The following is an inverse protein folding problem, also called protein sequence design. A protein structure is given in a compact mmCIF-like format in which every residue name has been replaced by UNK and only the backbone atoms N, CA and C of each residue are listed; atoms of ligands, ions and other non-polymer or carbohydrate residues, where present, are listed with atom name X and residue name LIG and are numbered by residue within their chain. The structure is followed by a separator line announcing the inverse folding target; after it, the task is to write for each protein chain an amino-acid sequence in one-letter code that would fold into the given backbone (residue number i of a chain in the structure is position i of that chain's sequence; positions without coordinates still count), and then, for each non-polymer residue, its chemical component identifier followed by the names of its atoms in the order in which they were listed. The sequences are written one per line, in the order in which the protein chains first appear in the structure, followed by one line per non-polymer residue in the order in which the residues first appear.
data_IF_107637663892
#
_entry.id   IF_107637663892
#
_cell.length_a   1.000
_cell.length_b   1.000
_cell.length_c   1.000
_cell.angle_alpha   90.00
_cell.angle_beta   90.00
_cell.angle_gamma   90.00
#
_symmetry.space_group_name_H-M   'P 1'
#
loop_
_entity.id
_entity.type
_entity.pdbx_description
1 polymer ?
#
# COMPACT_ATOMS: atom_id res chain seq x y z
N UNK A 1 -20.07 15.82 -26.91
CA UNK A 1 -18.79 14.29 -27.46
C UNK A 1 -19.26 12.98 -26.88
N UNK A 2 -20.19 12.30 -27.45
CA UNK A 2 -20.67 11.04 -27.06
C UNK A 2 -19.42 9.80 -27.04
N UNK A 3 -19.87 9.52 -25.83
CA UNK A 3 -18.40 8.01 -26.08
C UNK A 3 -19.34 6.85 -26.84
N UNK A 4 -18.60 6.71 -28.09
CA UNK A 4 -19.02 5.10 -28.34
C UNK A 4 -18.84 3.81 -27.73
N UNK A 5 -19.69 2.76 -27.56
CA UNK A 5 -19.78 1.77 -27.02
C UNK A 5 -19.51 1.24 -27.84
N UNK A 6 -17.71 0.27 -27.27
CA UNK A 6 -17.29 -0.58 -27.41
C UNK A 6 -18.20 -1.91 -27.20
N UNK A 7 -18.93 -2.74 -27.71
CA UNK A 7 -20.13 -3.20 -28.07
C UNK A 7 -19.67 -4.26 -29.08
N UNK A 8 -19.26 -4.06 -30.13
CA UNK A 8 -18.38 -4.87 -31.53
C UNK A 8 -17.87 -6.08 -31.38
N UNK A 9 -17.01 -5.93 -30.39
CA UNK A 9 -15.59 -7.10 -30.64
C UNK A 9 -16.62 -8.49 -30.00
N UNK A 10 -16.90 -8.23 -29.34
CA UNK A 10 -17.17 -9.81 -28.29
C UNK A 10 -18.51 -10.65 -29.06
N UNK A 11 -19.35 -9.72 -29.58
CA UNK A 11 -20.26 -10.25 -30.79
C UNK A 11 -19.67 -10.65 -31.88
N UNK A 12 -18.65 -10.15 -32.32
CA UNK A 12 -18.63 -10.43 -33.74
C UNK A 12 -17.31 -12.06 -33.59
N UNK A 13 -16.87 -12.30 -32.78
CA UNK A 13 -16.09 -13.71 -32.14
C UNK A 13 -16.91 -14.84 -31.84
N UNK A 14 -18.19 -14.34 -31.23
CA UNK A 14 -19.35 -15.30 -31.02
C UNK A 14 -20.00 -15.98 -32.04
N UNK A 15 -20.01 -14.80 -33.01
CA UNK A 15 -20.85 -15.17 -34.57
C UNK A 15 -19.78 -16.18 -35.01
N UNK A 16 -18.59 -15.24 -35.30
CA UNK A 16 -17.53 -16.62 -36.14
C UNK A 16 -17.86 -17.62 -35.95
N UNK A 17 -17.50 -18.16 -34.24
CA UNK A 17 -17.26 -19.69 -33.81
C UNK A 17 -18.91 -20.33 -34.08
N UNK A 18 -19.80 -19.29 -33.94
CA UNK A 18 -21.15 -20.22 -34.28
C UNK A 18 -21.10 -20.55 -35.43
N UNK A 19 -20.66 -19.69 -36.71
CA UNK A 19 -20.74 -20.32 -38.13
C UNK A 19 -19.64 -21.12 -37.78
N UNK A 20 -18.88 -21.01 -37.55
CA UNK A 20 -17.34 -21.81 -38.20
C UNK A 20 -18.13 -23.63 -37.19
N UNK A 21 -18.55 -23.24 -36.52
CA UNK A 21 -19.54 -24.83 -36.24
C UNK A 21 -20.42 -25.29 -36.99
N UNK A 22 -21.70 -24.36 -37.32
CA UNK A 22 -22.84 -25.07 -38.23
C UNK A 22 -22.17 -25.48 -39.34
N UNK A 23 -21.36 -24.82 -40.01
CA UNK A 23 -20.16 -25.13 -41.06
C UNK A 23 -19.54 -26.30 -41.14
N UNK A 24 -19.18 -26.73 -40.24
CA UNK A 24 -18.15 -28.00 -39.68
C UNK A 24 -19.13 -29.20 -39.50
N UNK A 25 -19.99 -29.43 -39.10
CA UNK A 25 -21.59 -29.96 -38.92
C UNK A 25 -21.70 -30.50 -40.15
N UNK A 26 -22.36 -29.96 -41.22
CA UNK A 26 -22.68 -30.03 -42.35
C UNK A 26 -21.61 -30.76 -43.44
N UNK A 27 -20.59 -30.58 -43.15
CA UNK A 27 -19.60 -31.19 -43.84
C UNK A 27 -19.01 -32.37 -43.67
N UNK A 28 -19.45 -33.04 -42.67
CA UNK A 28 -19.43 -34.66 -41.84
C UNK A 28 -17.69 -34.98 -41.18
N UNK A 29 -16.97 -33.54 -41.37
CA UNK A 29 -15.82 -33.44 -40.57
C UNK A 29 -16.23 -33.45 -39.03
N UNK A 30 -17.31 -33.32 -38.84
CA UNK A 30 -18.35 -32.36 -37.26
C UNK A 30 -17.91 -32.90 -36.36
N UNK A 31 -17.28 -34.26 -35.84
CA UNK A 31 -17.54 -34.37 -34.28
C UNK A 31 -16.05 -34.05 -34.11
N UNK A 32 -14.97 -34.77 -35.39
CA UNK A 32 -13.20 -34.54 -35.08
C UNK A 32 -12.68 -32.97 -34.61
N UNK A 33 -13.33 -32.59 -35.76
CA UNK A 33 -12.70 -30.82 -36.08
C UNK A 33 -13.69 -30.17 -34.66
N UNK A 34 -14.74 -30.14 -34.07
CA UNK A 34 -15.08 -29.65 -33.43
C UNK A 34 -14.91 -30.09 -32.19
N UNK A 35 -14.45 -31.57 -31.97
CA UNK A 35 -14.08 -31.59 -30.56
C UNK A 35 -13.07 -30.99 -30.36
N UNK A 36 -11.87 -30.94 -31.72
CA UNK A 36 -10.42 -30.34 -31.17
C UNK A 36 -10.79 -29.21 -31.49
N UNK A 37 -11.90 -28.66 -31.76
CA UNK A 37 -11.87 -26.72 -31.44
C UNK A 37 -12.06 -26.69 -30.23
N UNK A 38 -13.02 -27.32 -29.96
CA UNK A 38 -13.39 -27.11 -28.56
C UNK A 38 -12.46 -27.20 -27.32
N UNK A 39 -11.74 -28.43 -27.48
CA UNK A 39 -10.52 -28.43 -26.44
C UNK A 39 -9.65 -27.49 -26.74
N UNK A 40 -9.57 -26.76 -27.89
CA UNK A 40 -8.26 -26.06 -28.02
C UNK A 40 -9.11 -24.49 -27.24
N UNK A 41 -10.43 -24.58 -27.15
CA UNK A 41 -10.84 -23.35 -26.78
C UNK A 41 -10.55 -23.78 -25.19
N UNK A 42 -10.76 -25.10 -25.20
CA UNK A 42 -10.62 -25.09 -23.41
C UNK A 42 -9.42 -24.98 -22.75
N UNK A 43 -8.77 -25.46 -23.62
CA UNK A 43 -6.96 -25.35 -23.28
C UNK A 43 -6.65 -23.88 -23.34
N UNK A 44 -7.22 -23.01 -24.22
CA UNK A 44 -6.87 -21.36 -23.82
C UNK A 44 -7.29 -21.19 -22.80
N UNK A 45 -8.84 -21.21 -22.65
CA UNK A 45 -9.25 -20.51 -20.90
C UNK A 45 -8.38 -20.96 -19.93
N UNK A 46 -8.31 -22.67 -19.71
CA UNK A 46 -7.21 -23.04 -18.64
C UNK A 46 -6.19 -21.98 -18.96
N UNK A 47 -5.27 -22.27 -19.78
CA UNK A 47 -4.34 -21.16 -19.95
C UNK A 47 -4.38 -19.64 -19.38
N UNK A 48 -5.79 -19.45 -19.85
CA UNK A 48 -5.73 -17.89 -19.20
C UNK A 48 -6.23 -17.85 -17.88
N UNK A 49 -6.81 -19.00 -17.45
CA UNK A 49 -7.31 -18.85 -15.96
C UNK A 49 -5.60 -19.15 -15.23
N UNK A 50 -4.73 -20.13 -15.29
CA UNK A 50 -4.01 -20.71 -15.05
C UNK A 50 -3.00 -19.56 -15.02
N UNK A 51 -2.58 -18.78 -15.62
CA UNK A 51 -2.19 -17.52 -15.88
C UNK A 51 -2.17 -16.06 -15.33
N UNK A 52 -3.44 -15.81 -14.96
CA UNK A 52 -4.48 -14.83 -14.01
C UNK A 52 -3.89 -15.52 -12.32
N UNK A 53 -4.37 -16.84 -12.06
CA UNK A 53 -3.89 -17.14 -10.94
C UNK A 53 -2.24 -17.21 -10.40
N UNK A 54 -1.43 -17.48 -11.65
CA UNK A 54 0.04 -16.90 -11.09
C UNK A 54 0.71 -16.20 -11.52
N UNK A 55 -0.20 -14.85 -11.55
CA UNK A 55 -0.04 -12.97 -11.64
C UNK A 55 -0.45 -12.73 -10.16
N UNK A 56 -1.66 -13.48 -9.63
CA UNK A 56 -2.03 -12.74 -8.92
C UNK A 56 -1.15 -13.72 -7.18
N UNK A 57 -0.79 -14.79 -7.68
CA UNK A 57 0.18 -15.57 -6.59
C UNK A 57 2.02 -14.54 -6.37
N UNK A 58 2.22 -14.67 -7.68
CA UNK A 58 3.62 -13.58 -8.00
C UNK A 58 3.62 -12.32 -7.95
N UNK A 59 2.73 -11.73 -7.67
CA UNK A 59 2.68 -10.09 -7.84
C UNK A 59 2.69 -9.89 -6.05
N UNK A 60 2.37 -10.39 -5.28
CA UNK A 60 2.50 -9.56 -3.83
C UNK A 60 4.04 -10.11 -3.71
N UNK A 61 4.69 -11.24 -3.88
CA UNK A 61 5.78 -11.69 -3.72
C UNK A 61 7.11 -11.25 -4.12
N UNK A 62 7.13 -10.64 -5.44
CA UNK A 62 8.24 -9.77 -6.51
C UNK A 62 7.94 -8.24 -5.21
N UNK A 63 6.73 -7.86 -5.03
CA UNK A 63 6.52 -6.53 -4.42
C UNK A 63 6.93 -6.18 -3.46
N UNK A 64 6.44 -7.15 -2.13
CA UNK A 64 8.06 -7.21 -1.49
C UNK A 64 9.53 -7.74 -1.18
N UNK A 65 9.88 -8.53 -2.26
CA UNK A 65 11.35 -8.28 -2.31
C UNK A 65 12.01 -6.99 -2.68
N UNK A 66 11.43 -6.21 -3.58
CA UNK A 66 11.75 -5.10 -3.76
C UNK A 66 11.75 -4.04 -3.09
N UNK A 67 10.44 -4.45 -1.85
CA UNK A 67 10.44 -3.38 -0.85
C UNK A 67 11.53 -3.67 0.31
N UNK A 68 11.53 -4.88 0.17
CA UNK A 68 13.00 -5.28 1.44
C UNK A 68 14.21 -4.68 1.09
N UNK A 69 14.82 -4.59 0.06
CA UNK A 69 16.19 -3.78 -0.08
C UNK A 69 15.47 -1.99 -0.12
N UNK A 70 14.38 -1.79 0.07
CA UNK A 70 14.17 -0.25 0.09
C UNK A 70 14.20 0.02 1.61
N UNK A 71 13.46 -0.90 2.61
CA UNK A 71 12.87 -0.62 3.63
C UNK A 71 14.29 -1.45 4.35
N UNK A 72 14.93 -2.00 4.55
CA UNK A 72 16.37 -2.34 5.22
C UNK A 72 15.90 -2.95 6.52
N UNK A 73 16.51 -2.76 7.59
CA UNK A 73 16.35 -2.68 8.60
C UNK A 73 15.71 -1.20 9.43
N UNK A 74 14.82 -1.75 10.09
CA UNK A 74 14.10 -0.40 11.05
C UNK A 74 15.19 -0.40 12.14
N UNK A 75 15.58 1.14 12.25
CA UNK A 75 16.42 1.44 13.52
C UNK A 75 15.77 1.25 15.00
N UNK A 76 16.59 0.57 15.83
CA UNK A 76 16.38 0.17 17.18
C UNK A 76 15.82 1.03 18.22
N UNK A 77 15.56 0.84 19.09
CA UNK A 77 14.79 1.82 20.33
C UNK A 77 16.49 1.81 21.11
N UNK A 78 16.73 3.37 21.29
CA UNK A 78 17.98 3.21 21.97
C UNK A 78 17.71 2.82 23.79
N UNK A 79 19.40 2.31 24.15
CA UNK A 79 18.69 2.14 25.65
C UNK A 79 18.86 3.46 26.48
N UNK A 80 18.75 4.33 25.64
CA UNK A 80 18.63 5.69 26.55
C UNK A 80 18.01 6.59 25.42
N UNK A 81 17.08 6.63 25.30
CA UNK A 81 16.04 7.58 24.71
C UNK A 81 16.30 9.12 24.76
N UNK A 82 16.65 9.25 26.26
CA UNK A 82 16.53 11.07 26.48
C UNK A 82 15.52 11.19 27.42
N UNK A 83 15.47 12.24 27.64
CA UNK A 83 14.00 13.14 28.24
C UNK A 83 12.96 12.70 27.20
N UNK A 84 11.88 12.55 28.13
CA UNK A 84 10.16 12.47 27.68
C UNK A 84 9.99 14.09 27.30
N UNK A 85 9.34 14.34 26.38
CA UNK A 85 9.11 15.63 25.38
C UNK A 85 7.74 15.86 26.07
N UNK A 86 7.01 14.56 24.90
CA UNK A 86 5.14 14.96 25.20
C UNK A 86 5.18 13.30 24.80
N UNK A 87 3.85 13.00 24.93
CA UNK A 87 3.40 11.69 25.55
C UNK A 87 3.29 11.33 27.11
N UNK A 88 3.31 9.93 27.32
CA UNK A 88 2.47 9.03 26.27
C UNK A 88 0.86 9.09 26.05
N UNK A 89 1.35 9.42 24.51
CA UNK A 89 -0.09 9.30 24.15
C UNK A 89 -0.76 8.04 23.60
N UNK A 90 -2.12 7.70 23.61
CA UNK A 90 -2.78 6.44 23.11
C UNK A 90 -3.20 6.63 21.88
N UNK A 91 -3.40 5.59 21.23
CA UNK A 91 -4.47 5.32 19.78
C UNK A 91 -4.32 4.31 19.16
N UNK A 92 -4.78 4.50 17.43
CA UNK A 92 -3.97 3.18 16.98
C UNK A 92 -3.33 3.29 15.71
N UNK A 93 -2.56 2.86 15.70
CA UNK A 93 -1.53 2.58 14.42
C UNK A 93 -2.15 2.25 13.57
N UNK A 94 -1.93 2.79 12.29
CA UNK A 94 -2.62 2.58 11.11
C UNK A 94 -1.73 2.35 10.45
N UNK A 95 -0.49 1.93 10.31
CA UNK A 95 0.36 1.10 9.26
C UNK A 95 1.44 2.66 8.72
N UNK A 96 2.66 2.00 7.85
CA UNK A 96 3.35 3.07 7.25
C UNK A 96 3.16 2.74 5.47
N UNK A 97 3.75 3.90 4.93
CA UNK A 97 3.09 4.12 3.68
C UNK A 97 4.95 4.29 2.94
N UNK A 98 5.21 3.62 1.57
CA UNK A 98 5.92 4.56 0.93
C UNK A 98 5.57 6.04 0.75
N UNK A 99 6.67 7.43 1.30
CA UNK A 99 5.97 8.46 0.73
C UNK A 99 6.24 8.40 -0.79
N UNK A 100 5.63 9.44 -1.59
CA UNK A 100 4.44 10.10 -1.07
C UNK A 100 2.96 9.08 -1.56
N UNK A 101 3.14 8.34 -1.46
CA UNK A 101 2.30 7.85 -1.48
C UNK A 101 1.30 7.00 -0.90
N UNK A 102 0.23 7.63 -0.15
CA UNK A 102 -0.81 7.24 1.18
C UNK A 102 -1.33 5.89 0.93
N UNK A 103 -1.41 5.28 -0.71
CA UNK A 103 -1.70 3.99 -0.41
C UNK A 103 -0.89 2.79 -0.88
N UNK A 104 0.82 3.28 -1.10
CA UNK A 104 1.88 2.25 -0.80
C UNK A 104 2.47 1.83 0.18
N UNK A 105 1.38 0.35 0.75
CA UNK A 105 1.86 -0.08 2.22
C UNK A 105 3.31 -0.59 2.02
N UNK A 106 3.85 -0.52 2.92
CA UNK A 106 5.46 -1.04 3.43
C UNK A 106 4.86 -2.46 3.78
N UNK A 107 4.77 -3.59 2.66
CA UNK A 107 4.46 -4.66 3.23
C UNK A 107 6.01 -5.88 3.71
N UNK A 108 6.83 -4.94 4.05
CA UNK A 108 8.40 -5.71 4.41
C UNK A 108 7.60 -5.66 6.08
N UNK A 109 8.11 -6.62 7.19
CA UNK A 109 7.72 -6.64 8.64
C UNK A 109 6.63 -6.76 8.74
N UNK A 110 5.86 -6.28 10.36
CA UNK A 110 4.46 -5.62 10.83
C UNK A 110 4.61 -4.33 10.65
N UNK A 111 5.42 -3.74 9.53
CA UNK A 111 5.39 -1.87 10.07
C UNK A 111 4.12 -1.27 9.33
N UNK A 112 3.32 -2.31 8.38
CA UNK A 112 1.88 -2.24 8.28
C UNK A 112 0.72 -2.78 9.05
N UNK A 113 0.85 -3.27 9.83
CA UNK A 113 -0.03 -4.37 10.70
C UNK A 113 -0.02 -2.83 11.92
N UNK A 114 -1.65 -2.83 11.88
CA UNK A 114 -2.66 -2.14 12.46
C UNK A 114 -2.74 -2.20 14.20
N UNK A 115 -2.42 -1.91 15.12
CA UNK A 115 -1.58 -2.34 16.04
C UNK A 115 -2.15 -1.33 17.55
N UNK A 116 -3.21 -1.23 18.02
CA UNK A 116 -2.84 -0.29 19.54
C UNK A 116 -1.90 -0.11 20.13
N UNK A 117 -1.51 1.06 19.91
CA UNK A 117 -0.40 1.76 20.17
C UNK A 117 0.07 3.34 21.17
N UNK A 118 0.70 3.57 21.69
CA UNK A 118 1.32 4.65 22.62
C UNK A 118 2.59 5.07 21.93
N UNK A 119 2.30 6.56 21.20
CA UNK A 119 3.23 7.59 21.03
C UNK A 119 4.15 8.41 22.10
N UNK A 120 5.25 8.32 21.98
CA UNK A 120 6.16 9.15 22.84
C UNK A 120 6.70 10.05 22.24
N UNK A 121 7.45 11.04 22.32
CA UNK A 121 8.37 11.84 21.98
C UNK A 121 9.58 11.78 23.47
N UNK A 122 10.80 11.40 22.59
CA UNK A 122 11.90 11.52 23.68
C UNK A 122 12.69 12.79 22.78
N UNK A 123 14.12 13.22 23.39
CA UNK A 123 14.71 13.79 23.01
C UNK A 123 15.48 13.63 21.70
N UNK A 124 15.65 12.15 21.55
CA UNK A 124 16.48 11.85 20.29
C UNK A 124 15.19 11.16 19.42
N UNK A 125 14.22 11.30 19.42
CA UNK A 125 13.28 10.45 18.45
C UNK A 125 11.69 10.21 19.42
N UNK A 126 11.24 9.69 18.01
CA UNK A 126 9.50 9.53 18.58
C UNK A 126 9.96 7.63 18.81
N UNK A 127 9.08 7.06 20.25
CA UNK A 127 8.55 5.65 20.20
C UNK A 127 7.44 5.57 19.58
N UNK A 128 7.20 4.81 18.90
CA UNK A 128 5.52 3.76 18.80
C UNK A 128 5.58 2.66 19.42
N UNK A 129 5.35 2.73 20.57
CA UNK A 129 4.72 1.34 20.84
C UNK A 129 3.87 0.50 20.84
N UNK A 130 3.83 -0.77 20.04
CA UNK A 130 2.77 -0.97 19.64
C UNK A 130 2.20 -2.64 20.14
N UNK A 131 0.82 -2.81 20.39
CA UNK A 131 0.82 -3.82 20.76
C UNK A 131 0.47 -4.77 19.99
N UNK A 132 1.20 -6.19 20.18
CA UNK A 132 0.89 -7.36 19.24
C UNK A 132 1.91 -7.23 18.19
N UNK A 133 2.34 -6.30 18.19
CA UNK A 133 3.64 -6.21 16.66
C UNK A 133 4.96 -5.53 17.67
N UNK A 134 5.99 -5.26 16.50
CA UNK A 134 7.06 -4.85 16.89
C UNK A 134 7.06 -3.08 17.31
N UNK A 135 8.12 -2.97 18.43
CA UNK A 135 8.09 -1.13 18.63
C UNK A 135 8.74 -0.14 17.14
N UNK A 136 8.27 0.75 16.76
CA UNK A 136 8.81 1.31 15.95
C UNK A 136 9.63 2.82 16.66
N UNK A 137 10.64 2.82 16.46
CA UNK A 137 11.71 4.10 16.75
C UNK A 137 11.86 5.26 15.51
N UNK A 138 11.65 6.24 15.61
CA UNK A 138 11.96 7.13 14.64
C UNK A 138 12.92 8.05 14.97
N UNK A 139 13.95 8.26 15.13
CA UNK A 139 15.26 8.98 15.36
C UNK A 139 14.56 10.28 14.97
N UNK A 140 15.31 11.51 15.59
CA UNK A 140 14.76 12.87 15.78
C UNK A 140 15.06 13.27 14.06
N UNK A 141 16.64 12.97 14.11
CA UNK A 141 17.30 13.42 12.67
C UNK A 141 16.58 12.65 11.41
N UNK A 142 16.10 11.52 11.53
CA UNK A 142 15.27 10.98 10.66
C UNK A 142 13.85 11.69 10.00
N UNK A 143 13.40 12.67 10.66
CA UNK A 143 12.10 13.41 10.72
C UNK A 143 12.16 14.39 10.12
N UNK A 144 11.09 14.07 8.55
CA UNK A 144 11.49 15.30 7.52
C UNK A 144 9.72 16.23 8.26
N UNK A 145 8.87 15.95 8.44
CA UNK A 145 7.66 16.37 8.66
C UNK A 145 6.52 15.54 9.49
N UNK A 146 6.06 16.25 10.02
CA UNK A 146 4.90 15.76 11.17
C UNK A 146 3.91 17.07 10.52
N UNK A 147 2.33 16.16 10.18
CA UNK A 147 1.28 16.05 10.12
C UNK A 147 -0.20 15.73 10.09
N UNK A 148 -0.72 16.40 10.40
CA UNK A 148 -1.94 15.58 10.18
C UNK A 148 -2.40 15.54 8.40
N UNK A 149 -3.08 14.38 8.66
CA UNK A 149 -3.72 13.86 7.24
C UNK A 149 -5.36 13.15 6.98
N UNK A 150 -5.72 13.44 6.13
CA UNK A 150 -7.38 12.50 5.92
C UNK A 150 -6.91 10.93 6.06
N UNK A 151 -5.90 10.27 5.15
CA UNK A 151 -5.72 9.27 5.05
C UNK A 151 -4.25 8.71 4.82
N UNK A 152 -4.28 7.40 5.33
CA UNK A 152 -2.81 7.01 5.45
C UNK A 152 -3.34 4.86 4.70
N UNK A 153 -2.21 4.46 4.45
CA UNK A 153 -2.18 3.25 4.23
C UNK A 153 -3.75 2.72 3.88
N UNK A 154 -4.14 3.55 2.70
CA UNK A 154 -5.34 2.94 2.07
C UNK A 154 -6.98 3.19 3.01
N UNK A 155 -6.54 3.60 4.12
CA UNK A 155 -7.50 3.97 5.19
C UNK A 155 -8.17 5.93 5.12
N UNK A 156 -9.23 5.97 4.64
CA UNK A 156 -9.65 7.57 4.79
C UNK A 156 -10.79 7.94 5.79
N UNK A 157 -10.49 8.90 6.67
CA UNK A 157 -11.12 9.36 7.91
C UNK A 157 -11.26 10.82 7.43
N UNK A 158 -12.30 11.33 8.66
CA UNK A 158 -12.64 12.76 8.61
C UNK A 158 -11.05 13.84 7.96
N UNK A 159 -11.37 15.02 7.42
CA UNK A 159 -10.54 15.59 7.41
C UNK A 159 -9.46 16.06 9.06
N UNK A 160 -8.50 16.14 8.85
CA UNK A 160 -7.26 15.80 10.06
C UNK A 160 -7.50 14.73 11.46
N UNK A 161 -7.72 13.78 10.21
CA UNK A 161 -7.92 12.42 11.25
C UNK A 161 -7.08 11.68 11.73
N UNK A 162 -5.74 11.94 11.25
CA UNK A 162 -4.66 11.33 11.46
C UNK A 162 -3.21 12.02 11.60
N UNK A 163 -2.28 11.74 12.55
CA UNK A 163 -1.27 12.29 13.03
C UNK A 163 -0.56 11.61 11.86
N UNK A 164 0.68 12.24 10.99
CA UNK A 164 1.29 11.18 9.70
C UNK A 164 3.02 12.14 10.08
N UNK A 165 3.81 11.03 10.61
CA UNK A 165 5.25 11.40 10.90
C UNK A 165 5.82 10.85 9.31
N UNK A 166 6.61 11.72 8.87
CA UNK A 166 7.22 11.71 7.25
C UNK A 166 8.60 11.45 8.12
N UNK A 167 9.33 10.36 7.75
CA UNK A 167 10.70 9.97 7.91
C UNK A 167 11.63 9.19 7.09
N UNK A 168 12.98 9.27 7.06
CA UNK A 168 13.96 8.91 6.20
C UNK A 168 14.58 7.31 6.90
N UNK A 169 14.38 6.36 5.90
CA UNK A 169 14.94 4.96 6.96
C UNK A 169 16.41 5.17 6.65
N UNK A 170 17.34 4.56 7.13
CA UNK A 170 18.52 4.51 6.92
C UNK A 170 19.35 4.31 5.10
N UNK A 171 18.48 3.62 4.34
CA UNK A 171 18.63 3.15 2.94
C UNK A 171 18.33 4.84 2.85
N UNK A 172 17.55 5.72 2.58
CA UNK A 172 17.01 6.65 2.48
C UNK A 172 15.96 6.70 1.70
N UNK A 173 15.49 5.75 2.08
CA UNK A 173 13.83 5.62 1.58
C UNK A 173 12.80 6.56 2.65
N UNK A 174 11.97 7.37 1.97
CA UNK A 174 11.09 8.07 3.23
C UNK A 174 9.96 7.21 2.90
N UNK A 175 9.08 7.41 4.37
CA UNK A 175 8.15 6.20 4.56
C UNK A 175 7.12 7.52 5.59
N UNK A 176 6.18 7.37 5.20
CA UNK A 176 4.71 8.70 6.35
C UNK A 176 4.00 7.04 7.54
N UNK A 177 4.72 7.02 8.33
CA UNK A 177 3.73 5.97 9.93
C UNK A 177 2.72 6.71 10.38
N UNK A 178 1.66 6.32 10.03
CA UNK A 178 0.40 7.22 10.77
C UNK A 178 -0.19 6.84 12.17
N UNK A 179 -0.73 7.43 12.89
CA UNK A 179 -1.40 6.93 14.02
C UNK A 179 -2.86 7.80 14.40
N UNK A 180 -3.99 7.46 14.68
CA UNK A 180 -5.04 7.87 14.85
C UNK A 180 -5.46 7.81 16.28
N UNK A 181 -4.54 8.75 16.89
CA UNK A 181 -4.73 9.37 18.86
C UNK A 181 -6.37 9.16 19.05
N UNK A 182 -6.41 8.65 20.35
CA UNK A 182 -7.83 8.72 20.80
C UNK A 182 -8.40 9.96 21.30
N UNK A 183 -6.84 10.69 21.60
CA UNK A 183 -7.90 12.35 21.92
C UNK A 183 -6.46 13.27 20.65
N UNK A 184 -7.45 13.55 19.57
CA UNK A 184 -6.96 14.16 18.77
C UNK A 184 -7.08 16.02 18.95
N UNK A 185 -6.67 16.13 20.40
CA UNK A 185 -6.41 17.47 21.19
C UNK A 185 -4.93 17.61 21.04
N UNK A 186 -4.10 16.68 20.88
CA UNK A 186 -2.93 16.44 20.41
C UNK A 186 -1.81 16.96 19.92
N UNK A 187 -3.04 16.61 18.34
CA UNK A 187 -2.14 16.75 17.28
C UNK A 187 -1.63 18.11 16.71
N UNK A 188 -1.90 19.29 17.30
CA UNK A 188 -1.38 21.13 17.43
C UNK A 188 0.01 20.98 17.80
N UNK A 189 0.04 20.37 19.08
CA UNK A 189 1.48 20.40 20.14
C UNK A 189 2.00 19.55 19.23
N UNK A 190 1.71 18.12 18.56
CA UNK A 190 2.77 17.42 17.38
C UNK A 190 3.25 17.52 16.56
N UNK A 191 2.15 18.69 15.47
CA UNK A 191 2.97 19.38 14.59
C UNK A 191 3.64 20.55 14.66
N UNK A 192 3.26 21.22 15.34
CA UNK A 192 3.97 22.79 16.02
C UNK A 192 5.30 22.73 16.45
N UNK A 193 5.62 21.30 17.22
CA UNK A 193 6.94 21.09 17.67
C UNK A 193 8.12 20.62 16.57
N UNK A 194 7.83 20.21 15.85
CA UNK A 194 8.38 20.14 14.63
C UNK A 194 8.17 21.00 13.05
N UNK A 195 7.46 21.82 13.34
CA UNK A 195 7.14 23.10 12.13
C UNK A 195 8.52 23.33 11.62
N UNK A 196 9.65 23.70 12.34
CA UNK A 196 10.56 24.12 12.53
C UNK A 196 11.46 23.65 11.60
N UNK A 197 11.61 22.07 11.83
CA UNK A 197 12.17 21.24 10.78
C UNK A 197 12.07 21.33 8.99
N UNK A 198 11.41 22.51 9.13
CA UNK A 198 10.29 22.40 7.82
C UNK A 198 10.91 23.15 6.21
N UNK A 199 12.38 23.41 6.29
CA UNK A 199 12.52 24.87 5.91
C UNK A 199 13.37 24.47 4.48
N UNK A 200 13.57 23.09 3.69
CA UNK A 200 14.21 22.30 3.13
C UNK A 200 13.52 21.86 2.18
N UNK A 201 12.37 21.53 1.54
CA UNK A 201 11.39 21.00 0.49
C UNK A 201 10.30 21.47 0.11
N UNK A 202 9.55 22.26 0.50
CA UNK A 202 8.04 22.72 -0.03
C UNK A 202 8.13 22.32 -1.93
N UNK A 203 7.95 21.33 -2.43
CA UNK A 203 7.69 21.50 -3.64
C UNK A 203 6.23 21.66 -3.43
N UNK A 204 5.41 22.73 -4.09
CA UNK A 204 3.92 22.94 -4.60
C UNK A 204 3.40 22.05 -5.32
N UNK A 205 1.94 21.13 -4.41
CA UNK A 205 1.72 20.35 -5.50
C UNK A 205 0.32 21.12 -5.71
N UNK A 206 0.58 21.64 -6.97
CA UNK A 206 -1.30 21.72 -7.42
C UNK A 206 -1.47 20.63 -8.09
#
# INVERSE_FOLDING_TARGET
MSSAPRRGVVSGVLVVLVVASVIATVLGYGKVVFNAWFIGVCLLILFGLLAMFYLLIRGPKTKAAAQAELIGELPAVPADPGEELRGPDTGLYVGSTVAPSWQDRVVVGDISDRANATITEFASGVLIARQGASDIWIPRESITEVRTARGLAGKVMSADGLLVIRWVLPTGTAIDSGLRADDKTIYPGWVDAFAGQHDSGQGTQE
#
